data_IF_410873911722
#
_entry.id   IF_410873911722
#
_cell.length_a   1.000
_cell.length_b   1.000
_cell.length_c   1.000
_cell.angle_alpha   90.00
_cell.angle_beta   90.00
_cell.angle_gamma   90.00
#
_symmetry.space_group_name_H-M   'P 1'
#
loop_
_entity.id
_entity.type
_entity.pdbx_description
1 polymer ?
#
# COMPACT_ATOMS: atom_id res chain seq x y z
N UNK A 1 -20.27 16.02 -18.32
CA UNK A 1 -19.34 15.24 -19.42
C UNK A 1 -20.32 13.63 -19.02
N UNK A 2 -20.93 13.24 -20.18
CA UNK A 2 -20.68 11.59 -20.27
C UNK A 2 -19.95 10.83 -20.33
N UNK A 3 -19.94 9.65 -19.32
CA UNK A 3 -18.92 8.67 -19.20
C UNK A 3 -19.74 7.48 -20.02
N UNK A 4 -19.17 6.73 -20.81
CA UNK A 4 -19.96 5.85 -21.46
C UNK A 4 -18.70 4.97 -20.94
N UNK A 5 -18.70 3.22 -20.75
CA UNK A 5 -17.48 2.21 -20.51
C UNK A 5 -17.30 1.65 -21.79
N UNK A 6 -15.72 1.53 -21.97
CA UNK A 6 -15.34 0.99 -23.35
C UNK A 6 -16.28 -0.65 -23.80
N UNK A 7 -16.46 -1.16 -23.37
CA UNK A 7 -17.18 -2.37 -24.11
C UNK A 7 -18.55 -1.85 -24.74
N UNK A 8 -19.18 -1.06 -24.15
CA UNK A 8 -20.40 -0.13 -24.23
C UNK A 8 -20.05 0.53 -26.04
N UNK A 9 -19.51 1.35 -25.33
CA UNK A 9 -18.50 2.01 -26.47
C UNK A 9 -18.23 1.33 -27.86
N UNK A 10 -17.53 0.06 -27.51
CA UNK A 10 -17.45 -0.67 -29.09
C UNK A 10 -19.19 -1.66 -29.19
N UNK A 11 -19.48 -1.51 -28.98
CA UNK A 11 -20.71 -1.86 -29.51
C UNK A 11 -21.46 -1.04 -30.01
N UNK A 12 -21.45 0.49 -29.43
CA UNK A 12 -21.91 1.53 -30.34
C UNK A 12 -21.34 1.94 -31.38
N UNK A 13 -20.01 1.67 -31.75
CA UNK A 13 -19.21 2.06 -32.95
C UNK A 13 -20.26 1.95 -34.12
N UNK A 14 -20.62 1.13 -34.72
CA UNK A 14 -21.18 1.01 -35.45
C UNK A 14 -22.56 2.24 -35.95
N UNK A 15 -22.88 2.58 -34.87
CA UNK A 15 -24.23 3.57 -34.83
C UNK A 15 -23.57 5.19 -34.38
N UNK A 16 -22.31 5.17 -34.02
CA UNK A 16 -21.47 6.41 -33.61
C UNK A 16 -22.27 7.31 -34.19
N UNK A 17 -22.10 7.22 -35.70
CA UNK A 17 -22.66 8.37 -36.72
C UNK A 17 -23.73 8.68 -35.63
N UNK A 18 -24.69 7.76 -36.08
CA UNK A 18 -26.28 8.09 -35.93
C UNK A 18 -26.53 8.96 -34.33
N UNK A 19 -25.93 8.35 -33.29
CA UNK A 19 -26.32 9.14 -32.21
C UNK A 19 -25.55 10.33 -31.81
N UNK A 20 -23.86 10.44 -32.82
CA UNK A 20 -23.55 12.16 -32.68
C UNK A 20 -24.65 13.36 -33.53
N UNK A 21 -25.33 12.35 -34.65
CA UNK A 21 -26.35 12.99 -35.52
C UNK A 21 -27.68 13.48 -34.30
N UNK A 22 -28.09 12.45 -33.66
CA UNK A 22 -29.56 12.34 -32.52
C UNK A 22 -28.77 13.75 -31.94
N UNK A 23 -28.01 13.92 -30.81
CA UNK A 23 -27.74 14.35 -29.67
C UNK A 23 -27.40 15.78 -30.26
N UNK A 24 -26.65 16.28 -31.55
CA UNK A 24 -26.41 17.49 -32.31
C UNK A 24 -27.96 18.08 -32.87
N UNK A 25 -28.77 17.03 -33.39
CA UNK A 25 -30.00 17.51 -33.53
C UNK A 25 -30.75 17.81 -32.36
N UNK A 26 -31.20 17.18 -31.31
CA UNK A 26 -32.01 17.35 -29.93
C UNK A 26 -30.72 18.80 -29.24
N UNK A 27 -29.57 18.92 -29.62
CA UNK A 27 -29.27 20.56 -29.39
C UNK A 27 -29.25 21.30 -29.62
N UNK A 28 -29.51 20.94 -31.51
CA UNK A 28 -30.59 22.30 -31.76
C UNK A 28 -31.53 22.31 -31.84
N UNK A 29 -32.16 22.07 -31.25
CA UNK A 29 -33.90 22.12 -30.90
C UNK A 29 -33.54 22.41 -29.39
N UNK A 30 -32.57 22.53 -28.63
CA UNK A 30 -32.59 23.16 -27.21
C UNK A 30 -31.86 24.51 -26.97
N UNK A 31 -31.31 24.51 -28.46
CA UNK A 31 -30.67 25.78 -28.40
C UNK A 31 -31.02 26.44 -29.72
N UNK A 32 -32.19 27.99 -29.46
CA UNK A 32 -32.43 28.07 -30.69
C UNK A 32 -30.91 29.19 -31.18
N UNK A 33 -31.00 28.87 -32.39
CA UNK A 33 -30.60 29.14 -33.91
C UNK A 33 -30.27 31.00 -33.55
N UNK A 34 -29.57 31.71 -32.99
CA UNK A 34 -29.13 33.11 -33.24
C UNK A 34 -28.33 33.40 -34.35
N UNK A 35 -28.42 32.67 -35.44
CA UNK A 35 -27.78 33.14 -36.67
C UNK A 35 -27.10 32.79 -36.58
N UNK A 36 -25.42 32.70 -35.85
CA UNK A 36 -24.19 32.37 -35.94
C UNK A 36 -23.76 31.63 -35.38
N UNK A 37 -23.96 30.57 -34.49
CA UNK A 37 -23.64 29.93 -33.65
C UNK A 37 -23.84 28.07 -34.47
N UNK A 38 -22.88 27.52 -34.75
CA UNK A 38 -23.10 26.11 -34.96
C UNK A 38 -22.77 24.93 -34.05
N UNK A 39 -23.38 23.89 -33.58
CA UNK A 39 -22.92 23.37 -32.62
C UNK A 39 -22.50 21.76 -33.06
N UNK A 40 -22.09 20.79 -32.97
CA UNK A 40 -21.83 19.54 -33.04
C UNK A 40 -21.32 18.69 -32.15
N UNK A 41 -22.04 17.41 -31.82
CA UNK A 41 -21.88 16.86 -30.81
C UNK A 41 -20.74 15.69 -31.47
N UNK A 42 -20.00 15.28 -30.34
CA UNK A 42 -18.80 14.51 -30.94
C UNK A 42 -18.61 13.68 -29.97
N UNK A 43 -18.32 12.10 -29.91
CA UNK A 43 -17.79 10.85 -29.12
C UNK A 43 -16.52 10.42 -29.16
N UNK A 44 -15.55 11.15 -28.71
CA UNK A 44 -13.99 10.71 -28.79
C UNK A 44 -13.87 9.64 -27.52
N UNK A 45 -13.15 8.70 -27.96
CA UNK A 45 -12.48 7.65 -27.13
C UNK A 45 -11.28 8.53 -26.31
N UNK A 46 -10.98 8.30 -25.12
CA UNK A 46 -9.87 9.20 -23.95
C UNK A 46 -9.18 7.59 -24.55
N UNK A 47 -7.82 7.22 -24.73
CA UNK A 47 -7.12 6.21 -24.86
C UNK A 47 -6.47 6.55 -23.58
N UNK A 48 -6.89 6.15 -22.26
CA UNK A 48 -5.73 5.39 -21.09
C UNK A 48 -4.69 5.23 -21.89
N UNK A 49 -3.16 5.89 -21.61
CA UNK A 49 -2.52 5.69 -21.43
C UNK A 49 -1.76 4.43 -20.18
N UNK A 50 -2.09 3.05 -20.55
CA UNK A 50 -1.82 2.18 -19.67
C UNK A 50 -3.03 1.83 -19.08
N UNK A 51 -3.30 0.19 -19.62
CA UNK A 51 -3.72 -0.53 -18.59
C UNK A 51 -4.16 -2.00 -18.99
N UNK A 52 -3.63 -2.90 -18.95
CA UNK A 52 -3.94 -4.65 -18.47
C UNK A 52 -5.98 -4.62 -18.25
N UNK A 53 -6.75 -4.15 -19.05
CA UNK A 53 -8.23 -3.98 -19.53
C UNK A 53 -8.87 -5.00 -18.55
N UNK A 54 -7.85 -6.92 -18.58
CA UNK A 54 -8.74 -8.35 -17.79
C UNK A 54 -8.30 -7.84 -16.19
N UNK A 55 -7.78 -6.98 -15.17
CA UNK A 55 -7.61 -6.99 -14.06
C UNK A 55 -7.60 -6.34 -13.25
N UNK A 56 -8.79 -5.40 -12.56
CA UNK A 56 -9.04 -4.81 -11.14
C UNK A 56 -10.63 -4.00 -10.91
N UNK A 57 -11.10 -4.31 -10.03
CA UNK A 57 -11.66 -2.94 -9.51
C UNK A 57 -11.24 -1.44 -9.57
N UNK A 58 -11.93 -0.94 -9.96
CA UNK A 58 -11.53 0.54 -9.80
C UNK A 58 -10.55 0.88 -8.87
N UNK A 59 -9.48 1.68 -9.03
CA UNK A 59 -8.55 1.84 -8.28
C UNK A 59 -9.48 2.91 -7.59
N UNK A 60 -8.97 2.44 -6.03
CA UNK A 60 -10.31 4.07 -5.15
C UNK A 60 -9.08 4.60 -3.63
N UNK A 61 -9.15 5.31 -4.18
CA UNK A 61 -8.09 6.06 -2.92
C UNK A 61 -9.47 6.93 -2.29
N UNK A 62 -9.55 6.85 -1.27
CA UNK A 62 -10.94 7.87 -0.25
C UNK A 62 -10.43 8.93 0.37
N UNK A 63 -11.19 10.08 -0.35
CA UNK A 63 -10.81 11.45 -0.05
C UNK A 63 -10.33 11.72 1.07
N UNK A 64 -10.75 11.16 2.17
CA UNK A 64 -9.90 11.67 3.53
C UNK A 64 -8.49 11.25 3.52
N UNK A 65 -8.06 10.41 2.68
CA UNK A 65 -6.36 9.86 2.80
C UNK A 65 -6.16 10.72 1.91
N UNK A 66 -6.52 11.13 0.76
CA UNK A 66 -5.83 12.60 0.17
C UNK A 66 -5.55 14.16 0.55
N UNK A 67 -7.10 14.64 1.11
CA UNK A 67 -6.95 15.08 2.31
C UNK A 67 -5.79 15.10 3.28
N UNK A 68 -5.38 14.25 4.01
CA UNK A 68 -4.77 14.00 5.26
C UNK A 68 -3.45 13.86 4.61
N UNK A 69 -2.99 13.62 3.19
CA UNK A 69 -1.71 13.89 3.01
C UNK A 69 -1.62 15.21 2.48
N UNK A 70 -2.38 16.20 1.68
CA UNK A 70 -2.09 17.21 1.54
C UNK A 70 -2.11 18.25 2.56
N UNK A 71 -2.69 18.10 3.71
CA UNK A 71 -2.10 18.31 5.30
C UNK A 71 -1.10 18.46 5.55
N UNK A 72 -0.74 17.08 5.94
CA UNK A 72 0.38 16.78 6.09
C UNK A 72 1.59 17.66 5.48
N UNK A 73 1.65 17.66 4.04
CA UNK A 73 2.55 18.33 2.77
C UNK A 73 2.58 19.65 3.40
N UNK A 74 1.41 20.06 3.84
CA UNK A 74 1.25 21.97 4.05
C UNK A 74 2.23 22.11 5.45
N UNK A 75 1.69 20.64 6.53
CA UNK A 75 2.24 21.45 7.93
C UNK A 75 3.66 21.21 8.03
N UNK A 76 4.28 20.15 6.74
CA UNK A 76 5.87 20.68 6.78
C UNK A 76 6.42 21.19 5.73
N UNK A 77 5.42 22.10 5.43
CA UNK A 77 6.37 23.34 4.16
C UNK A 77 6.77 22.42 3.35
N UNK A 78 6.74 21.29 2.63
CA UNK A 78 6.72 20.53 1.79
C UNK A 78 6.50 21.19 0.34
N UNK A 79 7.59 21.89 -0.26
CA UNK A 79 7.88 22.06 -1.91
C UNK A 79 7.06 21.26 -2.83
N UNK A 80 5.94 21.59 -3.30
CA UNK A 80 5.34 20.03 -4.17
C UNK A 80 5.93 20.08 -5.08
N UNK A 81 6.50 20.82 -6.02
CA UNK A 81 7.00 20.57 -6.70
C UNK A 81 8.77 20.20 -7.53
N UNK A 82 9.50 20.22 -5.81
CA UNK A 82 10.73 20.34 -5.90
C UNK A 82 11.85 21.13 -6.44
N UNK A 83 12.79 20.72 -7.06
CA UNK A 83 13.49 21.39 -8.02
C UNK A 83 13.34 21.97 -9.57
N UNK A 84 11.92 21.49 -9.84
CA UNK A 84 11.34 21.93 -11.33
C UNK A 84 10.13 23.05 -10.70
N UNK A 85 10.12 23.95 -11.70
CA UNK A 85 8.99 25.31 -11.74
C UNK A 85 7.87 24.32 -12.21
N UNK A 86 6.73 24.48 -11.51
CA UNK A 86 5.20 24.62 -11.60
C UNK A 86 4.68 23.59 -13.07
N UNK A 87 5.27 24.47 -14.29
CA UNK A 87 4.73 23.62 -15.29
C UNK A 87 5.79 22.86 -15.64
N UNK A 88 6.87 22.71 -15.51
CA UNK A 88 7.71 21.75 -15.85
C UNK A 88 7.26 20.58 -14.88
N UNK A 89 7.19 20.44 -13.39
CA UNK A 89 6.82 19.31 -12.96
C UNK A 89 5.25 19.27 -13.92
N UNK A 90 4.46 19.99 -13.94
CA UNK A 90 2.91 19.41 -14.32
C UNK A 90 2.64 19.06 -15.71
N UNK A 91 3.55 19.42 -16.72
CA UNK A 91 3.95 19.17 -17.63
C UNK A 91 4.55 17.46 -18.25
N UNK A 92 4.56 16.91 -16.73
CA UNK A 92 5.34 15.37 -17.01
C UNK A 92 4.04 14.66 -16.35
N UNK A 93 3.20 14.97 -16.13
CA UNK A 93 1.69 14.76 -15.51
C UNK A 93 0.61 14.88 -16.57
N UNK A 94 0.48 16.17 -17.70
CA UNK A 94 -0.94 16.52 -18.17
C UNK A 94 -0.37 17.32 -18.84
N UNK A 95 -0.77 16.96 -19.92
CA UNK A 95 -0.64 18.56 -21.20
C UNK A 95 -1.02 19.48 -21.16
N UNK A 96 -0.54 20.09 -20.46
CA UNK A 96 -1.03 22.15 -20.02
C UNK A 96 -1.69 22.52 -21.24
N UNK A 97 -1.03 22.52 -22.13
CA UNK A 97 -1.71 23.76 -23.62
C UNK A 97 -2.66 22.92 -24.00
N UNK A 98 -3.66 21.95 -24.11
CA UNK A 98 -4.93 21.38 -24.02
C UNK A 98 -5.87 21.63 -23.21
N UNK A 99 -5.10 22.36 -21.69
CA UNK A 99 -6.12 22.47 -20.52
C UNK A 99 -6.61 23.93 -20.71
N UNK A 100 -7.63 24.68 -20.41
CA UNK A 100 -8.02 25.86 -20.02
C UNK A 100 -6.98 26.38 -19.57
N UNK A 101 -6.88 27.93 -19.41
CA UNK A 101 -6.38 28.92 -18.62
C UNK A 101 -7.56 29.43 -17.87
N UNK A 102 -7.65 29.68 -16.59
CA UNK A 102 -8.44 30.38 -15.34
C UNK A 102 -8.32 32.05 -15.57
N UNK A 103 -7.14 32.23 -16.69
CA UNK A 103 -7.42 33.36 -16.72
C UNK A 103 -7.82 34.08 -18.19
N UNK A 104 -8.47 34.55 -18.75
CA UNK A 104 -8.96 34.56 -19.86
C UNK A 104 -7.92 35.44 -20.84
N UNK A 105 -6.54 35.74 -19.99
CA UNK A 105 -5.74 36.56 -20.59
C UNK A 105 -4.51 35.75 -21.67
N UNK A 106 -4.47 34.43 -20.90
CA UNK A 106 -3.69 33.31 -21.28
C UNK A 106 -4.29 32.37 -22.13
N UNK A 107 -3.87 31.63 -23.21
CA UNK A 107 -4.72 30.71 -24.25
C UNK A 107 -4.45 29.39 -23.56
N UNK A 108 -3.60 28.86 -22.37
CA UNK A 108 -3.62 27.71 -22.14
C UNK A 108 -3.80 28.12 -20.49
N UNK A 109 -3.27 26.26 -20.17
CA UNK A 109 -2.94 26.32 -18.42
C UNK A 109 -1.58 26.37 -18.31
N UNK A 110 -0.69 26.48 -19.41
CA UNK A 110 0.79 26.48 -19.44
C UNK A 110 1.10 28.28 -19.29
N UNK A 111 1.05 28.60 -20.23
CA UNK A 111 0.78 30.30 -20.32
C UNK A 111 0.41 30.75 -18.94
N UNK A 112 -0.81 30.81 -18.31
CA UNK A 112 -1.29 30.77 -17.07
C UNK A 112 -0.38 30.74 -16.17
N UNK A 113 -0.20 29.34 -15.54
CA UNK A 113 0.52 28.97 -14.54
C UNK A 113 1.82 29.51 -14.69
N UNK A 114 2.53 29.62 -15.68
CA UNK A 114 3.88 30.52 -15.85
C UNK A 114 3.82 31.71 -15.50
N UNK A 115 2.67 32.72 -16.22
CA UNK A 115 2.73 33.84 -15.63
C UNK A 115 2.44 34.25 -14.13
N UNK A 116 1.75 33.40 -13.31
CA UNK A 116 1.14 33.53 -11.93
C UNK A 116 2.50 33.04 -11.09
N UNK A 117 3.05 31.67 -11.06
CA UNK A 117 4.40 30.69 -10.48
C UNK A 117 5.23 31.11 -10.89
N UNK A 118 5.43 31.62 -12.14
CA UNK A 118 7.21 31.62 -12.61
C UNK A 118 7.09 33.69 -12.40
N UNK A 119 6.32 34.63 -13.26
CA UNK A 119 6.70 36.14 -13.76
C UNK A 119 6.43 36.41 -12.17
N UNK A 120 5.13 36.31 -11.87
CA UNK A 120 4.33 37.46 -10.68
C UNK A 120 4.68 36.86 -9.23
N UNK A 121 4.83 35.25 -9.03
CA UNK A 121 4.96 34.80 -7.60
C UNK A 121 3.31 35.12 -7.07
N UNK A 122 2.43 35.25 -7.58
CA UNK A 122 0.70 36.22 -7.12
C UNK A 122 -0.15 34.65 -6.74
N UNK A 123 0.22 33.44 -6.55
CA UNK A 123 -0.99 32.29 -6.09
C UNK A 123 -0.12 31.43 -5.19
N UNK A 124 -1.15 30.97 -4.47
CA UNK A 124 -0.35 29.89 -3.23
C UNK A 124 0.92 29.24 -3.80
N UNK A 125 1.43 28.39 -2.64
CA UNK A 125 2.38 27.41 -3.14
C UNK A 125 1.69 25.81 -3.05
N UNK A 126 0.24 25.60 -2.43
CA UNK A 126 -0.51 25.01 -2.62
C UNK A 126 -2.03 25.01 -3.85
N UNK A 127 -1.37 26.17 -4.00
CA UNK A 127 -2.96 26.30 -5.35
C UNK A 127 -3.23 25.08 -6.49
N UNK A 128 -2.47 23.96 -6.42
CA UNK A 128 -2.41 22.84 -7.04
C UNK A 128 -3.53 21.84 -7.01
N UNK A 129 -3.59 22.26 -5.21
CA UNK A 129 -4.73 21.04 -4.58
C UNK A 129 -6.23 21.64 -4.56
N UNK A 130 -6.03 22.74 -4.73
CA UNK A 130 -7.61 23.09 -4.72
C UNK A 130 -8.35 23.84 -6.32
N UNK A 131 -7.20 23.54 -7.65
CA UNK A 131 -7.62 24.11 -9.04
C UNK A 131 -8.50 22.52 -9.63
N UNK A 132 -9.17 23.00 -9.95
CA UNK A 132 -10.45 22.57 -10.73
C UNK A 132 -9.93 21.82 -12.00
N UNK A 133 -8.55 22.37 -13.13
CA UNK A 133 -8.00 21.78 -14.08
C UNK A 133 -7.46 20.32 -13.72
N UNK A 134 -6.93 20.15 -12.15
CA UNK A 134 -5.85 19.22 -11.86
C UNK A 134 -6.99 18.21 -10.68
N UNK A 135 -8.20 17.64 -10.77
CA UNK A 135 -8.91 17.39 -9.58
C UNK A 135 -8.05 16.23 -8.89
N UNK A 136 -7.21 16.41 -7.98
CA UNK A 136 -6.50 15.49 -7.20
C UNK A 136 -7.11 15.27 -5.96
N UNK A 137 -8.17 15.77 -5.62
CA UNK A 137 -9.18 15.33 -4.07
C UNK A 137 -10.24 14.81 -4.98
N UNK A 138 -10.73 14.69 -6.18
CA UNK A 138 -12.17 14.68 -6.17
C UNK A 138 -12.22 13.70 -7.55
N UNK A 139 -10.93 13.65 -8.06
CA UNK A 139 -10.27 12.76 -9.24
C UNK A 139 -10.02 11.12 -9.23
N UNK A 140 -9.60 10.74 -10.29
CA UNK A 140 -9.30 9.80 -10.82
C UNK A 140 -8.11 9.27 -9.60
N UNK A 141 -7.95 8.43 -9.53
CA UNK A 141 -7.13 7.41 -8.44
C UNK A 141 -6.00 8.16 -8.78
N UNK A 142 -5.80 7.03 -10.08
CA UNK A 142 -4.23 7.26 -10.65
C UNK A 142 -3.58 8.35 -11.23
N UNK A 143 -4.15 9.49 -11.27
CA UNK A 143 -3.83 10.72 -11.40
C UNK A 143 -3.46 10.92 -10.08
N UNK A 144 -4.11 10.63 -9.14
CA UNK A 144 -3.30 11.09 -7.49
C UNK A 144 -2.43 10.72 -7.04
N UNK A 145 -2.02 9.45 -7.35
CA UNK A 145 -1.28 7.83 -7.43
C UNK A 145 -0.05 8.63 -8.26
N UNK A 146 0.15 9.10 -9.54
CA UNK A 146 0.60 9.38 -10.29
C UNK A 146 1.44 10.82 -10.19
N UNK A 147 0.60 11.65 -9.22
CA UNK A 147 0.87 12.69 -9.05
C UNK A 147 2.14 12.72 -7.70
N UNK A 148 1.76 11.69 -7.17
CA UNK A 148 2.77 11.22 -5.75
C UNK A 148 3.79 10.80 -6.09
N UNK A 149 3.67 9.92 -7.06
CA UNK A 149 5.01 9.38 -7.73
C UNK A 149 5.94 10.48 -8.06
N UNK A 150 5.28 11.35 -9.10
CA UNK A 150 5.97 12.38 -9.99
C UNK A 150 6.65 13.26 -8.89
N UNK A 151 5.86 13.69 -7.30
CA UNK A 151 6.76 14.64 -6.95
C UNK A 151 7.97 13.78 -6.00
N UNK A 152 8.25 12.66 -5.94
CA UNK A 152 9.59 12.18 -5.52
C UNK A 152 9.91 11.27 -6.48
N UNK A 153 9.82 11.69 -7.80
CA UNK A 153 10.66 11.46 -8.83
C UNK A 153 12.18 11.76 -8.74
N UNK A 154 13.41 11.33 -9.34
CA UNK A 154 14.10 11.70 -9.03
C UNK A 154 14.70 12.67 -9.46
N UNK A 155 14.26 13.59 -11.12
CA UNK A 155 14.17 14.58 -11.54
C UNK A 155 13.68 15.68 -10.67
N UNK A 156 12.73 15.70 -10.05
CA UNK A 156 11.97 16.09 -9.26
C UNK A 156 12.22 16.61 -7.67
N UNK A 157 13.26 15.63 -7.43
CA UNK A 157 13.78 15.32 -6.04
C UNK A 157 15.14 14.67 -6.10
N UNK A 158 16.28 15.25 -6.36
CA UNK A 158 17.43 15.02 -6.27
C UNK A 158 18.27 14.72 -5.19
N UNK A 159 17.65 15.32 -3.91
CA UNK A 159 18.09 14.53 -2.68
C UNK A 159 17.64 13.40 -2.62
N UNK A 160 18.51 12.27 -2.23
CA UNK A 160 17.87 10.99 -1.57
C UNK A 160 17.14 10.77 -0.52
N UNK A 161 17.38 11.59 0.59
CA UNK A 161 17.14 11.91 1.96
C UNK A 161 15.72 12.10 1.91
N UNK A 162 15.67 12.95 1.48
CA UNK A 162 14.43 14.19 1.42
C UNK A 162 13.53 13.52 0.58
N UNK A 163 13.67 12.42 -0.97
CA UNK A 163 12.80 11.86 -1.12
C UNK A 163 12.53 10.80 -0.68
N UNK A 164 13.29 9.80 0.29
CA UNK A 164 12.72 8.53 0.82
C UNK A 164 12.28 9.11 2.53
N UNK A 165 12.37 10.54 2.79
CA UNK A 165 11.45 11.22 3.91
C UNK A 165 9.82 11.61 3.26
N UNK A 166 9.65 12.03 2.26
CA UNK A 166 8.25 12.64 1.46
C UNK A 166 7.96 11.09 1.27
N UNK A 167 8.43 9.71 0.85
CA UNK A 167 7.69 8.45 0.61
C UNK A 167 7.45 7.81 1.84
N UNK A 168 8.17 7.75 3.15
CA UNK A 168 7.69 7.39 4.18
C UNK A 168 6.46 8.91 5.11
N UNK A 169 6.22 9.68 4.79
CA UNK A 169 5.20 10.17 5.04
C UNK A 169 3.71 10.27 4.30
N UNK A 170 4.29 9.77 2.94
CA UNK A 170 3.07 9.20 1.99
C UNK A 170 2.69 7.99 2.17
N UNK A 171 3.56 7.29 2.64
CA UNK A 171 2.86 5.64 2.61
C UNK A 171 2.60 5.75 3.94
N UNK A 172 2.24 6.92 4.74
CA UNK A 172 1.79 6.55 6.14
C UNK A 172 0.57 6.54 5.89
N UNK A 173 -0.11 7.53 5.08
CA UNK A 173 -1.35 7.75 4.88
C UNK A 173 -2.05 6.60 3.52
N UNK A 174 -0.96 6.44 2.55
CA UNK A 174 -1.49 5.70 1.44
C UNK A 174 -1.63 4.19 1.77
N UNK A 175 -0.87 3.45 2.69
CA UNK A 175 -1.56 2.46 3.67
C UNK A 175 -3.02 1.90 3.93
N UNK A 176 -2.97 2.88 4.66
CA UNK A 176 -4.89 3.23 4.48
C UNK A 176 -5.96 3.01 3.88
N UNK A 177 -5.20 3.26 2.78
CA UNK A 177 -5.83 2.57 1.44
C UNK A 177 -5.42 1.83 0.78
N UNK A 178 -4.96 0.66 1.51
CA UNK A 178 -4.28 -0.44 0.44
C UNK A 178 -2.95 -0.16 -0.50
N UNK A 179 -2.49 1.10 -0.50
CA UNK A 179 -1.75 1.30 -1.61
C UNK A 179 -0.45 1.84 -0.78
N UNK A 180 1.08 1.61 -1.78
CA UNK A 180 2.04 2.00 -1.22
C UNK A 180 3.15 3.01 -2.57
N UNK A 181 3.95 3.84 -2.47
CA UNK A 181 4.59 4.12 -3.06
C UNK A 181 6.55 2.47 -3.02
N UNK A 182 6.65 2.02 -4.10
CA UNK A 182 7.43 1.09 -3.90
C UNK A 182 8.64 1.84 -4.80
N UNK A 183 10.20 1.52 -4.07
CA UNK A 183 11.50 1.72 -5.13
C UNK A 183 11.10 0.62 -5.87
N UNK A 184 11.47 1.09 -7.61
CA UNK A 184 11.38 -0.04 -8.73
C UNK A 184 12.13 0.00 -9.23
N UNK A 185 13.34 0.86 -9.76
CA UNK A 185 14.39 0.97 -10.22
C UNK A 185 15.24 2.13 -9.52
N UNK A 186 16.38 2.36 -10.34
CA UNK A 186 17.60 3.34 -9.83
C UNK A 186 18.09 4.39 -11.03
N UNK A 187 17.60 5.77 -10.72
CA UNK A 187 18.15 6.73 -11.47
C UNK A 187 19.24 7.59 -11.62
N UNK A 188 20.66 7.03 -11.85
CA UNK A 188 22.13 7.67 -11.49
C UNK A 188 22.02 7.61 -10.28
N UNK A 189 21.80 6.13 -9.45
CA UNK A 189 21.96 5.75 -8.17
C UNK A 189 20.84 6.06 -7.20
N UNK A 190 19.86 7.12 -7.85
CA UNK A 190 18.32 7.72 -6.72
C UNK A 190 17.29 6.85 -7.30
N UNK A 191 16.99 6.18 -6.37
CA UNK A 191 15.56 5.73 -6.35
C UNK A 191 14.16 6.16 -6.92
N UNK A 192 13.33 5.55 -7.73
CA UNK A 192 12.30 5.83 -8.41
C UNK A 192 11.92 5.05 -8.04
N UNK A 193 10.29 5.59 -7.56
CA UNK A 193 9.39 5.06 -6.86
C UNK A 193 8.20 4.87 -8.14
N UNK A 194 7.36 3.98 -8.15
CA UNK A 194 6.03 3.18 -8.37
C UNK A 194 4.76 2.87 -7.46
N UNK A 195 3.61 3.66 -7.64
CA UNK A 195 2.50 3.51 -6.75
C UNK A 195 2.29 1.53 -7.10
N UNK A 196 1.96 0.69 -6.02
CA UNK A 196 1.19 -0.43 -6.17
C UNK A 196 0.63 -0.45 -5.20
N UNK A 197 -0.53 -1.47 -5.27
CA UNK A 197 -1.32 -1.61 -4.72
C UNK A 197 -0.54 -2.90 -3.35
N UNK A 198 -1.02 -2.49 -2.19
CA UNK A 198 -0.58 -3.24 -1.38
C UNK A 198 -1.28 -4.74 -1.96
N UNK A 199 -0.70 -5.65 -2.50
CA UNK A 199 -1.45 -7.01 -3.09
C UNK A 199 -1.29 -7.72 -2.12
N UNK A 200 -2.38 -8.42 -1.96
CA UNK A 200 -2.29 -9.85 -1.18
C UNK A 200 -2.41 -9.73 0.61
N UNK A 201 -3.35 -9.90 1.45
CA UNK A 201 -3.83 -10.44 2.82
C UNK A 201 -2.29 -10.17 3.58
N UNK A 202 -0.89 -10.68 2.72
CA UNK A 202 0.18 -10.63 3.34
C UNK A 202 0.62 -9.48 4.43
N UNK A 203 0.69 -8.24 3.74
CA UNK A 203 0.79 -6.92 3.78
C UNK A 203 0.05 -6.31 5.30
N UNK A 204 -1.61 -6.52 5.23
CA UNK A 204 -2.28 -6.14 6.60
C UNK A 204 -1.98 -7.68 7.47
N UNK A 205 -1.87 -8.73 7.08
CA UNK A 205 -1.26 -9.33 8.52
C UNK A 205 0.47 -8.87 9.37
N UNK A 206 1.26 -8.37 7.84
CA UNK A 206 2.49 -7.78 8.32
C UNK A 206 2.36 -6.45 9.41
N UNK A 207 1.42 -5.59 9.08
CA UNK A 207 1.06 -4.31 9.82
C UNK A 207 0.34 -4.77 10.87
N UNK A 208 -0.47 -5.83 11.10
CA UNK A 208 -0.56 -6.63 12.35
C UNK A 208 0.17 -6.99 13.54
N UNK A 209 1.20 -7.94 12.84
CA UNK A 209 2.37 -8.24 13.03
C UNK A 209 3.40 -7.30 13.40
N UNK A 210 3.23 -6.44 12.91
CA UNK A 210 4.50 -5.25 13.51
C UNK A 210 3.78 -4.51 14.74
N UNK A 211 2.71 -4.23 14.62
CA UNK A 211 1.91 -3.30 15.59
C UNK A 211 2.30 -4.30 16.90
N UNK A 212 1.75 -5.27 16.59
CA UNK A 212 1.94 -6.66 18.14
C UNK A 212 3.68 -6.41 18.46
N UNK A 213 4.41 -6.72 17.43
CA UNK A 213 5.88 -6.57 17.84
C UNK A 213 6.54 -5.28 18.85
N UNK A 214 5.95 -4.44 18.23
CA UNK A 214 6.00 -3.09 18.78
C UNK A 214 5.96 -2.84 20.21
N UNK A 215 4.75 -3.39 20.27
CA UNK A 215 3.59 -3.39 21.59
C UNK A 215 4.81 -4.31 22.64
N UNK A 216 5.81 -5.29 22.55
CA UNK A 216 6.41 -6.09 22.98
C UNK A 216 7.61 -5.24 23.52
N UNK A 217 7.70 -3.71 22.71
CA UNK A 217 9.18 -3.30 23.02
C UNK A 217 10.17 -4.15 22.58
N UNK A 218 10.00 -4.85 21.29
CA UNK A 218 10.59 -5.84 20.72
C UNK A 218 11.06 -5.34 19.56
N UNK A 219 12.15 -4.12 19.18
CA UNK A 219 12.11 -4.31 17.67
C UNK A 219 12.67 -4.68 17.15
N UNK A 220 14.02 -5.78 17.78
CA UNK A 220 14.08 -6.30 17.00
C UNK A 220 13.14 -7.61 16.27
N UNK A 221 11.70 -7.55 16.44
CA UNK A 221 10.69 -8.79 15.94
C UNK A 221 10.31 -7.57 14.56
N UNK A 222 10.40 -6.52 14.84
CA UNK A 222 9.09 -5.40 13.83
C UNK A 222 10.18 -5.52 12.68
N UNK A 223 11.49 -5.75 13.16
CA UNK A 223 12.26 -5.14 11.77
C UNK A 223 12.90 -6.61 10.62
N UNK A 224 12.49 -7.64 12.50
CA UNK A 224 12.18 -8.86 10.89
C UNK A 224 11.35 -9.25 10.73
N UNK A 225 9.79 -8.62 10.53
CA UNK A 225 8.93 -8.45 9.78
C UNK A 225 8.87 -7.91 8.59
N UNK A 226 9.54 -6.74 8.93
CA UNK A 226 9.53 -5.76 7.42
C UNK A 226 11.11 -6.45 6.49
N UNK A 227 11.73 -7.57 7.12
CA UNK A 227 12.97 -8.36 5.95
C UNK A 227 12.04 -9.33 5.86
N UNK A 228 11.39 -9.76 6.23
CA UNK A 228 10.08 -10.83 5.27
C UNK A 228 9.67 -10.44 4.73
N UNK A 229 8.56 -9.53 4.50
CA UNK A 229 7.96 -8.80 3.57
C UNK A 229 8.79 -8.71 2.38
N UNK A 230 10.09 -7.69 2.27
CA UNK A 230 10.89 -7.36 1.30
C UNK A 230 11.63 -9.04 0.51
N UNK A 231 11.34 -10.04 1.28
CA UNK A 231 12.44 -10.96 1.02
C UNK A 231 11.11 -12.28 0.28
N UNK A 232 10.33 -11.66 0.76
CA UNK A 232 8.88 -12.83 -0.16
C UNK A 232 8.72 -13.46 -1.59
N UNK A 233 9.31 -12.03 -2.09
CA UNK A 233 9.50 -12.29 -3.83
C UNK A 233 10.65 -12.29 -4.45
N UNK A 234 11.33 -11.91 -3.65
CA UNK A 234 12.59 -11.34 -3.80
C UNK A 234 14.11 -13.05 -3.53
N UNK A 235 13.66 -12.99 -2.33
CA UNK A 235 14.38 -14.27 -2.00
C UNK A 235 13.26 -15.45 -0.79
N UNK A 236 12.80 -16.15 -1.69
CA UNK A 236 11.54 -17.25 -0.92
C UNK A 236 12.40 -17.81 0.43
N UNK A 237 13.71 -18.27 -0.25
CA UNK A 237 14.02 -18.96 0.59
C UNK A 237 14.52 -18.52 2.36
N UNK A 238 15.14 -17.51 2.33
CA UNK A 238 15.07 -16.41 3.13
C UNK A 238 14.04 -16.13 4.29
N UNK A 239 12.98 -15.97 3.59
CA UNK A 239 11.70 -15.51 3.80
C UNK A 239 11.21 -16.25 4.74
N UNK A 240 11.53 -17.91 4.31
CA UNK A 240 10.82 -19.04 5.28
C UNK A 240 11.94 -19.18 6.36
N UNK A 241 13.19 -19.09 6.62
CA UNK A 241 13.74 -18.65 7.37
C UNK A 241 13.37 -18.01 8.31
N UNK A 242 13.58 -16.60 7.94
CA UNK A 242 13.02 -15.43 8.76
C UNK A 242 11.77 -15.68 9.28
N UNK A 243 10.63 -16.42 8.98
CA UNK A 243 9.41 -17.23 9.41
C UNK A 243 9.73 -17.57 10.82
N UNK A 244 10.57 -19.04 10.28
CA UNK A 244 11.15 -19.46 11.62
C UNK A 244 11.74 -18.75 13.07
N UNK A 245 12.70 -18.17 12.43
CA UNK A 245 13.38 -17.21 13.10
C UNK A 245 12.33 -16.12 14.54
N UNK A 246 11.54 -15.37 13.39
CA UNK A 246 10.24 -14.98 13.97
C UNK A 246 9.00 -15.46 15.16
N UNK A 247 8.82 -16.92 14.97
CA UNK A 247 8.26 -17.66 15.66
C UNK A 247 9.01 -17.87 17.13
N UNK A 248 10.38 -18.25 17.00
CA UNK A 248 11.43 -18.53 18.16
C UNK A 248 11.44 -17.15 18.78
N UNK A 249 11.72 -15.87 18.04
CA UNK A 249 12.07 -14.96 19.28
C UNK A 249 10.87 -14.25 19.76
N UNK A 250 9.56 -14.69 19.17
CA UNK A 250 8.49 -14.32 19.66
C UNK A 250 8.09 -15.06 21.09
N UNK A 251 8.46 -16.24 20.79
CA UNK A 251 8.19 -17.25 21.91
C UNK A 251 9.09 -17.04 23.25
N UNK A 252 10.33 -16.87 23.25
CA UNK A 252 11.64 -16.88 23.99
C UNK A 252 11.55 -15.13 24.89
N UNK A 253 10.65 -14.06 24.05
CA UNK A 253 10.58 -12.75 24.11
C UNK A 253 9.61 -12.97 25.55
N UNK A 254 8.09 -13.21 24.58
CA UNK A 254 7.18 -13.10 25.33
C UNK A 254 7.25 -14.02 26.82
N UNK A 255 8.07 -15.57 26.85
CA UNK A 255 8.38 -16.44 27.81
C UNK A 255 9.30 -15.91 28.37
N UNK A 256 10.24 -15.12 28.34
CA UNK A 256 10.74 -13.95 29.22
C UNK A 256 10.81 -12.98 30.24
N UNK A 257 9.72 -12.15 29.68
CA UNK A 257 8.76 -11.09 30.16
C UNK A 257 7.72 -12.19 30.93
N UNK A 258 7.40 -13.06 31.02
CA UNK A 258 6.49 -13.99 32.48
C UNK A 258 7.51 -14.58 33.00
N UNK A 259 8.48 -14.55 33.40
CA UNK A 259 9.44 -15.37 34.28
C UNK A 259 9.65 -16.54 34.03
N UNK A 260 9.53 -16.94 32.73
CA UNK A 260 9.42 -18.25 32.48
C UNK A 260 10.88 -18.55 32.08
N UNK A 261 10.93 -20.14 32.88
CA UNK A 261 13.08 -20.80 32.74
C UNK A 261 13.10 -21.14 30.96
N UNK A 262 13.46 -20.92 30.09
CA UNK A 262 14.00 -21.54 28.71
C UNK A 262 14.98 -22.60 29.21
N UNK A 263 15.20 -23.60 28.94
CA UNK A 263 16.35 -24.30 28.56
C UNK A 263 17.09 -24.55 27.80
N UNK A 264 18.62 -24.37 27.90
CA UNK A 264 19.34 -24.51 26.49
C UNK A 264 19.53 -25.40 25.17
N UNK A 265 18.27 -26.09 25.42
CA UNK A 265 18.07 -27.30 24.38
C UNK A 265 17.02 -27.08 24.51
N UNK A 266 16.04 -26.63 25.02
CA UNK A 266 14.39 -26.19 24.14
C UNK A 266 14.28 -26.20 22.64
N UNK A 267 13.82 -26.94 22.13
CA UNK A 267 13.34 -26.36 20.77
C UNK A 267 12.29 -25.70 20.61
N UNK A 268 11.87 -26.09 19.33
CA UNK A 268 10.65 -24.92 19.26
C UNK A 268 9.38 -25.46 19.91
N UNK A 269 9.30 -26.72 19.74
CA UNK A 269 7.80 -27.45 19.89
C UNK A 269 8.10 -26.98 21.86
N UNK A 270 8.88 -27.35 22.45
CA UNK A 270 9.05 -27.06 23.68
C UNK A 270 8.75 -25.58 24.42
N UNK A 271 9.35 -24.75 23.50
CA UNK A 271 8.78 -23.07 23.60
C UNK A 271 7.24 -23.12 23.19
N UNK A 272 6.94 -23.60 22.43
CA UNK A 272 5.41 -23.71 21.98
C UNK A 272 4.27 -24.29 23.41
N UNK A 273 4.79 -24.91 24.24
CA UNK A 273 4.43 -25.97 24.75
C UNK A 273 4.54 -25.12 26.06
N UNK A 274 5.28 -24.45 26.46
CA UNK A 274 5.55 -23.47 27.39
C UNK A 274 5.02 -22.08 27.52
N UNK A 275 5.04 -21.66 26.06
CA UNK A 275 4.33 -20.69 25.34
C UNK A 275 2.53 -20.63 26.00
N UNK A 276 1.86 -21.66 25.40
CA UNK A 276 0.48 -22.03 25.70
C UNK A 276 0.20 -22.28 27.01
N UNK A 277 1.02 -22.80 27.73
CA UNK A 277 0.48 -23.38 29.15
C UNK A 277 0.78 -22.08 30.29
N UNK A 278 1.72 -21.00 29.55
CA UNK A 278 1.98 -19.59 30.25
C UNK A 278 0.90 -18.41 29.90
N UNK A 279 0.10 -18.63 28.97
CA UNK A 279 -0.77 -17.38 28.43
C UNK A 279 -2.23 -17.55 28.94
N UNK A 280 -2.44 -19.13 29.52
CA UNK A 280 -3.45 -19.60 29.83
C UNK A 280 -4.65 -19.42 27.95
N UNK A 281 -4.44 -20.22 27.39
CA UNK A 281 -5.06 -19.72 26.11
C UNK A 281 -6.64 -19.91 26.05
N UNK A 282 -7.22 -19.97 27.06
CA UNK A 282 -8.79 -20.41 27.53
C UNK A 282 -9.11 -19.57 28.09
N UNK A 283 -10.45 -19.11 28.43
CA UNK A 283 -11.23 -18.34 29.21
C UNK A 283 -11.64 -19.62 30.58
N UNK A 284 -11.82 -18.71 31.36
CA UNK A 284 -12.53 -20.08 32.97
C UNK A 284 -14.00 -19.78 32.98
N UNK A 285 -14.80 -20.97 33.22
CA UNK A 285 -16.03 -20.91 33.03
C UNK A 285 -16.91 -21.72 31.95
N UNK A 286 -16.36 -22.67 31.31
CA UNK A 286 -17.07 -22.90 30.08
C UNK A 286 -16.97 -24.48 30.18
N UNK A 287 -18.32 -25.40 29.80
CA UNK A 287 -18.06 -26.79 30.42
C UNK A 287 -17.84 -27.41 29.57
N UNK A 288 -16.64 -26.80 28.45
CA UNK A 288 -15.94 -27.54 27.33
C UNK A 288 -14.31 -27.17 27.28
N UNK A 289 -13.93 -26.60 28.40
CA UNK A 289 -12.58 -25.22 28.54
C UNK A 289 -11.37 -26.49 28.00
N UNK A 290 -11.47 -27.80 28.43
CA UNK A 290 -10.35 -28.89 28.08
C UNK A 290 -9.96 -29.19 26.90
N UNK A 291 -11.32 -29.78 26.29
CA UNK A 291 -11.29 -29.38 24.77
C UNK A 291 -11.00 -28.15 24.21
N UNK A 292 -11.37 -27.09 24.24
CA UNK A 292 -11.25 -25.54 23.67
C UNK A 292 -9.82 -25.38 23.74
N UNK A 293 -8.97 -26.00 25.18
CA UNK A 293 -7.65 -25.52 25.43
C UNK A 293 -6.72 -26.72 24.30
N UNK A 294 -7.70 -27.70 24.46
CA UNK A 294 -6.31 -28.67 23.03
C UNK A 294 -6.73 -28.19 21.84
N UNK A 295 -7.58 -28.23 21.62
CA UNK A 295 -7.97 -27.35 19.87
C UNK A 295 -6.92 -26.17 19.71
N UNK A 296 -6.64 -24.74 20.71
CA UNK A 296 -5.67 -23.70 20.73
C UNK A 296 -4.34 -24.50 20.63
N UNK A 297 -4.20 -25.35 21.79
CA UNK A 297 -2.77 -25.71 21.91
C UNK A 297 -2.11 -26.13 20.13
N UNK A 298 -3.32 -27.13 20.13
CA UNK A 298 -2.52 -27.50 18.71
C UNK A 298 -2.99 -26.85 17.05
N UNK A 299 -3.80 -25.92 17.40
CA UNK A 299 -3.58 -24.66 16.24
C UNK A 299 -2.10 -23.82 16.18
N UNK A 300 -1.91 -23.24 17.51
CA UNK A 300 -0.86 -23.09 17.83
C UNK A 300 0.83 -23.87 17.08
N UNK A 301 0.46 -25.28 17.77
CA UNK A 301 1.57 -25.74 17.40
C UNK A 301 1.78 -26.51 15.92
N UNK A 302 0.68 -26.52 15.50
CA UNK A 302 0.01 -26.34 13.78
C UNK A 302 0.94 -25.14 13.59
N UNK A 303 0.41 -24.16 13.07
CA UNK A 303 1.21 -22.68 12.93
C UNK A 303 2.59 -22.97 13.33
N UNK A 304 3.36 -23.33 14.07
CA UNK A 304 4.63 -23.42 14.06
C UNK A 304 5.10 -24.32 13.53
N UNK A 305 4.64 -25.69 13.39
CA UNK A 305 5.47 -26.49 12.76
C UNK A 305 4.95 -26.41 11.36
N UNK A 306 4.36 -25.56 10.58
CA UNK A 306 4.34 -24.93 9.30
C UNK A 306 5.88 -24.18 8.88
N UNK A 307 6.02 -23.36 9.39
CA UNK A 307 7.05 -22.79 9.75
C UNK A 307 8.23 -23.86 9.69
N UNK A 308 8.41 -24.50 10.71
CA UNK A 308 9.41 -25.74 10.74
C UNK A 308 9.28 -26.54 9.43
N UNK A 309 8.48 -26.91 9.28
CA UNK A 309 8.38 -27.85 8.08
C UNK A 309 8.82 -27.34 6.70
N UNK A 310 8.36 -25.97 6.47
CA UNK A 310 8.79 -25.14 4.99
C UNK A 310 10.27 -25.13 5.03
N UNK A 311 10.77 -24.71 6.11
CA UNK A 311 12.53 -24.71 6.77
C UNK A 311 13.54 -25.81 6.36
N UNK A 312 12.51 -27.24 6.84
CA UNK A 312 12.65 -28.77 6.32
C UNK A 312 12.82 -28.86 4.65
N UNK A 313 11.74 -28.34 4.20
CA UNK A 313 11.86 -28.18 2.57
C UNK A 313 12.56 -27.65 2.40
N UNK A 314 13.32 -26.43 2.42
CA UNK A 314 14.78 -25.35 2.20
C UNK A 314 16.03 -26.35 2.37
N UNK A 315 16.03 -27.26 3.91
CA UNK A 315 17.43 -28.38 3.54
C UNK A 315 17.07 -28.86 2.90
N UNK A 316 15.40 -29.74 2.36
CA UNK A 316 15.96 -30.80 1.11
C UNK A 316 16.05 -30.34 -0.20
N UNK A 317 15.55 -28.94 -0.64
CA UNK A 317 15.19 -28.55 -1.40
C UNK A 317 16.31 -27.10 -2.35
N UNK A 318 16.97 -26.52 -0.75
CA UNK A 318 17.29 -25.46 -0.58
C UNK A 318 18.82 -25.20 -1.35
N UNK A 319 19.72 -26.24 -0.98
CA UNK A 319 21.21 -26.07 -1.44
C UNK A 319 22.05 -27.03 -1.63
N UNK A 320 22.35 -27.06 -3.08
CA UNK A 320 23.78 -27.93 -3.37
C UNK A 320 23.66 -29.38 -4.43
N UNK A 321 23.68 -29.19 -5.41
CA UNK A 321 24.15 -30.23 -6.67
C UNK A 321 22.68 -30.99 -6.82
N UNK A 322 21.90 -30.38 -7.47
CA UNK A 322 21.01 -31.11 -8.61
C UNK A 322 21.56 -31.62 -10.08
N UNK A 323 22.45 -32.51 -10.35
CA UNK A 323 23.11 -32.79 -11.35
C UNK A 323 22.72 -32.53 -13.00
N UNK A 324 21.62 -32.21 -13.02
CA UNK A 324 20.91 -32.32 -14.40
C UNK A 324 20.08 -30.92 -14.44
N UNK A 325 20.46 -29.75 -13.94
CA UNK A 325 19.74 -28.34 -14.16
C UNK A 325 18.28 -28.11 -14.19
N UNK A 326 17.70 -29.10 -13.47
CA UNK A 326 15.83 -29.71 -13.83
C UNK A 326 15.35 -29.01 -12.19
N UNK A 327 15.81 -28.64 -11.26
CA UNK A 327 15.68 -28.78 -9.76
C UNK A 327 14.80 -26.54 -9.94
N UNK A 328 13.61 -27.16 -9.80
CA UNK A 328 13.18 -25.70 -9.34
C UNK A 328 13.14 -25.09 -7.73
N UNK A 329 13.45 -24.17 -7.22
CA UNK A 329 13.85 -24.30 -5.86
C UNK A 329 11.88 -24.18 -5.05
N UNK A 330 12.17 -23.26 -3.93
CA UNK A 330 11.03 -22.92 -3.10
C UNK A 330 10.56 -21.45 -4.03
N UNK A 331 9.25 -21.20 -4.47
CA UNK A 331 8.67 -20.55 -4.68
C UNK A 331 8.02 -19.16 -4.06
N UNK A 332 7.51 -18.02 -4.58
CA UNK A 332 7.24 -16.76 -3.52
C UNK A 332 5.58 -17.06 -3.14
N UNK A 333 4.94 -18.32 -3.53
CA UNK A 333 3.76 -18.37 -3.10
C UNK A 333 3.90 -19.28 -2.00
N UNK A 334 5.19 -20.33 -1.36
CA UNK A 334 5.44 -21.33 -0.22
C UNK A 334 6.31 -20.35 0.71
N UNK A 335 7.04 -19.07 0.55
CA UNK A 335 7.36 -17.96 1.38
C UNK A 335 6.03 -17.28 2.20
N UNK A 336 5.14 -17.12 1.11
CA UNK A 336 4.15 -16.28 1.46
C UNK A 336 3.29 -16.96 2.75
N UNK A 337 3.01 -18.40 2.17
CA UNK A 337 2.57 -19.16 3.15
C UNK A 337 3.41 -19.66 4.33
N UNK A 338 4.51 -19.34 4.41
CA UNK A 338 5.36 -19.64 5.83
C UNK A 338 5.21 -18.20 6.66
N UNK A 339 5.52 -17.12 5.83
CA UNK A 339 5.42 -15.78 6.47
C UNK A 339 4.04 -15.90 6.90
N UNK A 340 2.85 -15.59 6.28
CA UNK A 340 2.06 -15.33 6.95
C UNK A 340 1.34 -16.38 8.00
N UNK A 341 1.84 -17.00 7.77
CA UNK A 341 1.62 -18.36 9.50
C UNK A 341 2.29 -17.75 10.57
N UNK A 342 3.63 -17.52 10.21
CA UNK A 342 4.28 -16.90 11.38
C UNK A 342 3.71 -15.63 12.06
N UNK A 343 3.19 -14.53 10.84
CA UNK A 343 2.75 -13.32 11.68
C UNK A 343 1.47 -13.24 12.28
N UNK A 344 0.56 -14.07 11.67
CA UNK A 344 -0.99 -14.96 12.47
C UNK A 344 -0.45 -15.38 13.52
N UNK A 345 0.44 -15.64 13.72
CA UNK A 345 0.67 -16.34 15.10
C UNK A 345 1.50 -15.62 16.18
N UNK A 346 2.19 -14.54 16.01
CA UNK A 346 2.91 -13.25 16.45
C UNK A 346 1.95 -12.38 16.91
N UNK A 347 0.92 -12.08 15.96
CA UNK A 347 0.02 -11.19 16.45
C UNK A 347 -0.91 -12.22 17.71
N UNK A 348 -1.53 -13.45 17.65
CA UNK A 348 -2.43 -13.67 17.84
C UNK A 348 -1.36 -14.13 19.72
N UNK A 349 -0.53 -14.57 19.64
CA UNK A 349 0.35 -14.66 21.13
C UNK A 349 0.37 -13.40 21.74
N UNK A 350 0.64 -12.22 21.09
CA UNK A 350 1.17 -11.15 21.42
C UNK A 350 -0.04 -10.70 22.03
N UNK A 351 -1.25 -10.89 21.27
CA UNK A 351 -2.61 -9.72 22.05
C UNK A 351 -3.23 -10.54 22.90
N UNK A 352 -3.17 -11.54 23.25
CA UNK A 352 -3.25 -12.44 24.25
C UNK A 352 -2.57 -12.25 25.37
N UNK A 353 -1.36 -12.26 25.34
CA UNK A 353 -0.25 -12.14 26.22
C UNK A 353 -0.46 -10.70 27.01
N UNK A 354 -1.34 -9.23 26.20
CA UNK A 354 -1.91 -8.34 26.46
C UNK A 354 -3.05 -7.85 27.22
N UNK A 355 -4.01 -8.96 26.99
CA UNK A 355 -5.15 -9.10 27.32
C UNK A 355 -4.65 -9.50 28.67
N UNK A 356 -4.06 -10.46 29.24
CA UNK A 356 -3.81 -10.99 30.54
C UNK A 356 -2.53 -10.53 31.33
N UNK A 357 -2.36 -9.42 30.78
CA UNK A 357 -1.64 -8.59 31.55
C UNK A 357 -2.94 -7.20 31.95
N UNK A 358 -3.45 -7.35 31.22
CA UNK A 358 -4.56 -6.12 31.28
C UNK A 358 -4.57 -6.78 32.50
N UNK A 359 -5.68 -8.19 32.56
CA UNK A 359 -6.39 -8.74 33.14
C UNK A 359 -5.78 -8.81 35.23
N UNK A 360 -4.14 -8.88 34.56
CA UNK A 360 -3.44 -9.02 36.23
C UNK A 360 -2.93 -7.58 36.65
N UNK A 361 -3.22 -6.63 36.12
CA UNK A 361 -3.44 -5.32 36.99
C UNK A 361 -4.63 -5.63 37.58
N UNK A 362 -4.61 -4.80 38.79
CA UNK A 362 -6.20 -4.84 39.97
C UNK A 362 -6.29 -3.38 39.21
N UNK A 363 -7.59 -2.90 38.95
CA UNK A 363 -8.06 -1.65 39.08
C UNK A 363 -7.64 -1.19 40.26
N UNK A 364 -6.47 -0.37 40.49
CA UNK A 364 -6.38 0.45 41.89
C UNK A 364 -7.22 2.06 41.39
N UNK A 365 -9.04 1.65 41.72
CA UNK A 365 -9.15 3.16 41.82
C UNK A 365 -10.31 2.45 43.39
N UNK A 366 -9.39 2.59 44.48
CA UNK A 366 -9.93 3.01 45.51
C UNK A 366 -9.47 4.06 46.28
N UNK A 367 -9.59 5.64 46.03
CA UNK A 367 -8.94 6.42 47.09
C UNK A 367 -9.52 7.94 46.90
#
# INVERSE_FOLDING_TARGET
MLEVPAPEFARLRPKLKDVCEQITDALAEAIPSNGHDFFAARLIPIVGQNEDWRSSSPVVIPRAVRRNIFDGLRLEQVNVFGALDDTEFLSRIYELRRLPSTDSRYKDAAGDIYQHRVNNFDWDDYWIFDDDRFPLLDGPADTFLRFLAEMVHPVVRPEREEAATIVEHLNDQLRQADWHLVEVERIAGRARYEPRPLTSNGHRSFERGRSAADSLDAGAIAKQIQRMEYAVEKDPELAIGSAKELVESCCKTILGKMGVEIGKSDDMNDLAKKLAKSLDLVPEGIDDQAKGAECIKRILSNLNQIAGNLANLRRLYGTGHGKDGKHRGLQPRHARLAVASAVAFVDFVTETYRDRQVKAKPTSTDR
#
